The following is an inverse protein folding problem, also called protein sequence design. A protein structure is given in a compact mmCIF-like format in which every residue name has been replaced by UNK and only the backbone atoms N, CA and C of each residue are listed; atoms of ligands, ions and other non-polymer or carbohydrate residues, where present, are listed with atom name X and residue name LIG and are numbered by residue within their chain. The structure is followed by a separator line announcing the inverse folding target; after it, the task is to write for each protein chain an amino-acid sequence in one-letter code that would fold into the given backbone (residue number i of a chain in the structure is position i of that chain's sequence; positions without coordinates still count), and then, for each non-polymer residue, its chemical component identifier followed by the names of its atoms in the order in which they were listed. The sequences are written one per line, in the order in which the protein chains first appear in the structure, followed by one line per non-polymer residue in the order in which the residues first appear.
data_IF_733690850176
#
_entry.id   IF_733690850176
#
_cell.length_a   1.000
_cell.length_b   1.000
_cell.length_c   1.000
_cell.angle_alpha   90.00
_cell.angle_beta   90.00
_cell.angle_gamma   90.00
#
_symmetry.space_group_name_H-M   'P 1'
#
loop_
_entity.id
_entity.type
_entity.pdbx_description
1 polymer ?
#
# COMPACT_ATOMS: atom_id res chain seq x y z
N UNK A 1 26.71 -3.39 5.58
CA UNK A 1 25.19 -3.77 5.82
C UNK A 1 25.05 -5.23 5.59
N UNK A 2 25.44 -6.29 6.78
CA UNK A 2 24.90 -7.61 6.72
C UNK A 2 23.12 -7.86 6.12
N UNK A 3 23.09 -8.81 4.89
CA UNK A 3 21.75 -8.51 4.18
C UNK A 3 21.56 -9.71 4.91
N UNK A 4 20.34 -9.76 5.70
CA UNK A 4 19.47 -11.15 6.49
C UNK A 4 19.47 -12.41 5.07
N UNK A 5 20.41 -13.13 5.73
CA UNK A 5 20.49 -14.63 4.64
C UNK A 5 18.60 -14.90 3.92
N UNK A 6 18.91 -14.62 2.86
CA UNK A 6 17.39 -15.16 1.64
C UNK A 6 16.77 -16.36 2.60
N UNK A 7 15.23 -15.87 2.30
CA UNK A 7 14.52 -17.08 3.29
C UNK A 7 14.29 -18.74 2.40
N UNK A 8 14.34 -19.78 2.82
CA UNK A 8 14.77 -21.29 2.45
C UNK A 8 13.74 -21.41 2.10
N UNK A 9 13.25 -22.31 0.77
CA UNK A 9 11.77 -22.64 -0.04
C UNK A 9 11.08 -22.98 1.27
N UNK A 10 11.69 -23.98 1.79
CA UNK A 10 10.56 -24.77 2.99
C UNK A 10 10.34 -23.31 3.55
N UNK A 11 10.51 -22.57 4.25
CA UNK A 11 10.06 -21.40 5.18
C UNK A 11 9.29 -20.13 4.18
N UNK A 12 9.83 -20.61 2.66
CA UNK A 12 8.66 -20.05 1.90
C UNK A 12 7.23 -20.48 1.88
N UNK A 13 7.54 -21.66 1.75
CA UNK A 13 5.99 -22.99 1.34
C UNK A 13 5.56 -22.44 2.91
N UNK A 14 5.68 -22.70 3.59
CA UNK A 14 5.70 -22.78 5.10
C UNK A 14 4.66 -21.41 5.22
N UNK A 15 5.06 -20.69 4.81
CA UNK A 15 4.37 -19.09 5.03
C UNK A 15 3.25 -19.00 4.25
N UNK A 16 3.24 -19.54 2.77
CA UNK A 16 2.03 -19.61 1.67
C UNK A 16 1.16 -20.14 2.50
N UNK A 17 1.60 -21.65 2.89
CA UNK A 17 0.09 -22.84 3.73
C UNK A 17 -0.28 -22.02 5.15
N UNK A 18 1.00 -21.23 5.85
CA UNK A 18 0.14 -20.33 6.90
C UNK A 18 -1.19 -19.28 6.78
N UNK A 19 -0.67 -18.60 5.19
CA UNK A 19 -1.74 -17.84 4.66
C UNK A 19 -3.03 -18.40 4.24
N UNK A 20 -2.97 -19.75 3.83
CA UNK A 20 -3.98 -20.76 3.39
C UNK A 20 -4.94 -21.12 4.65
N UNK A 21 -4.40 -21.54 5.45
CA UNK A 21 -4.97 -21.55 6.87
C UNK A 21 -5.74 -20.80 7.40
N UNK A 22 -5.12 -19.09 7.01
CA UNK A 22 -5.95 -18.15 8.08
C UNK A 22 -7.04 -17.99 6.97
N UNK A 23 -6.75 -18.19 5.34
CA UNK A 23 -7.92 -17.73 4.81
C UNK A 23 -8.89 -18.73 5.14
N UNK A 24 -8.76 -19.63 5.60
CA UNK A 24 -9.98 -21.22 5.97
C UNK A 24 -10.59 -20.76 6.73
N UNK A 25 -10.00 -20.13 8.08
CA UNK A 25 -10.21 -20.15 9.25
C UNK A 25 -11.44 -18.88 9.40
N UNK A 26 -11.27 -17.68 8.58
CA UNK A 26 -11.77 -17.05 8.70
C UNK A 26 -13.16 -16.99 7.83
N UNK A 27 -12.88 -18.15 7.06
CA UNK A 27 -14.54 -18.56 6.01
C UNK A 27 -15.42 -18.92 6.91
N UNK A 28 -14.21 -20.19 7.54
CA UNK A 28 -15.35 -21.15 8.60
C UNK A 28 -15.99 -20.38 9.75
N UNK A 29 -15.40 -18.95 9.88
CA UNK A 29 -15.94 -18.30 11.35
C UNK A 29 -16.81 -17.23 10.76
N UNK A 30 -17.26 -17.29 9.09
CA UNK A 30 -18.24 -16.37 8.35
C UNK A 30 -17.59 -15.19 8.70
N UNK A 31 -16.39 -14.29 8.59
CA UNK A 31 -16.26 -13.06 8.65
C UNK A 31 -15.58 -12.94 7.39
N UNK A 32 -15.88 -11.36 6.70
CA UNK A 32 -15.38 -11.30 5.80
C UNK A 32 -14.93 -10.08 5.58
N UNK A 33 -13.87 -9.87 4.76
CA UNK A 33 -12.46 -8.84 4.63
C UNK A 33 -12.99 -7.82 5.34
N UNK A 34 -14.25 -6.70 5.18
CA UNK A 34 -14.46 -5.47 5.50
C UNK A 34 -14.40 -5.85 7.54
N UNK A 35 -14.92 -6.89 7.68
CA UNK A 35 -15.12 -7.19 9.37
C UNK A 35 -14.04 -7.74 9.51
N UNK A 36 -13.10 -8.08 8.74
CA UNK A 36 -11.46 -8.49 9.49
C UNK A 36 -10.81 -7.05 9.53
N UNK A 37 -11.08 -6.38 8.92
CA UNK A 37 -10.11 -4.90 8.50
C UNK A 37 -10.26 -4.20 9.19
N UNK A 38 -12.19 -3.67 9.95
CA UNK A 38 -12.56 -2.91 10.45
C UNK A 38 -12.10 -3.07 12.19
N UNK A 39 -11.74 -4.42 12.35
CA UNK A 39 -11.32 -5.02 13.98
C UNK A 39 -9.94 -5.03 13.74
N UNK A 40 -9.09 -4.89 12.71
CA UNK A 40 -7.62 -4.93 12.79
C UNK A 40 -7.16 -3.91 13.31
N UNK A 41 -6.54 -3.90 14.40
CA UNK A 41 -5.86 -3.05 15.83
C UNK A 41 -4.19 -3.38 15.25
N UNK A 42 -3.67 -3.93 14.28
CA UNK A 42 -2.71 -4.22 14.62
C UNK A 42 -1.72 -2.73 14.70
N UNK A 43 -1.02 -2.65 15.84
CA UNK A 43 -0.22 -1.34 16.20
C UNK A 43 0.83 -0.75 15.26
N UNK A 44 0.43 -0.96 14.24
CA UNK A 44 1.82 -0.22 13.21
C UNK A 44 1.23 1.02 12.69
N UNK A 45 2.85 1.49 13.02
CA UNK A 45 2.69 2.95 12.74
C UNK A 45 2.34 3.16 11.19
N UNK A 46 2.29 4.51 10.56
CA UNK A 46 2.26 4.54 8.88
C UNK A 46 3.65 5.20 8.58
N UNK A 47 4.20 4.32 7.16
CA UNK A 47 5.53 4.65 7.14
C UNK A 47 5.46 4.82 5.63
N UNK A 48 6.14 5.08 4.77
CA UNK A 48 6.19 5.38 2.86
C UNK A 48 5.93 4.02 2.15
N UNK A 49 6.42 2.80 2.73
CA UNK A 49 6.13 1.97 2.06
C UNK A 49 4.46 0.93 2.56
N UNK A 50 3.80 1.33 3.72
CA UNK A 50 3.01 0.77 3.85
C UNK A 50 1.75 1.64 3.27
N UNK A 51 2.09 3.16 3.36
CA UNK A 51 1.40 3.99 2.55
C UNK A 51 1.24 3.63 0.73
N UNK A 52 2.26 3.55 0.52
CA UNK A 52 2.23 2.84 -0.69
C UNK A 52 1.74 1.87 -1.12
N UNK A 53 2.17 0.48 -0.56
CA UNK A 53 1.38 -1.00 -1.04
C UNK A 53 -0.07 -1.23 -0.13
N UNK A 54 -0.37 -0.10 0.76
CA UNK A 54 -1.68 -0.35 1.25
C UNK A 54 -2.93 0.33 0.46
N UNK A 55 -2.55 2.23 0.42
CA UNK A 55 -3.12 2.56 0.66
C UNK A 55 -3.01 2.90 -1.13
N UNK A 56 -2.34 3.96 -1.35
CA UNK A 56 -2.02 4.23 -2.91
C UNK A 56 -2.17 2.74 -3.76
N UNK A 57 -1.08 1.68 -4.06
CA UNK A 57 -1.34 0.13 -5.12
C UNK A 57 -3.17 -0.04 -4.53
N UNK A 58 -3.57 -0.01 -3.93
CA UNK A 58 -5.47 -0.60 -4.21
C UNK A 58 -6.24 0.33 -4.58
N UNK A 59 -6.09 1.63 -4.31
CA UNK A 59 -6.60 2.99 -5.11
C UNK A 59 -6.14 2.65 -6.70
N UNK A 60 -5.28 2.68 -7.00
CA UNK A 60 -4.55 2.68 -8.04
C UNK A 60 -4.87 1.58 -8.86
N UNK A 61 -5.01 0.13 -8.20
CA UNK A 61 -5.54 -1.08 -9.28
C UNK A 61 -6.79 -0.89 -9.48
N UNK A 62 -8.10 -0.13 -8.31
CA UNK A 62 -9.19 -0.02 -8.73
C UNK A 62 -9.98 0.73 -9.45
N UNK A 63 -8.54 2.27 -9.69
CA UNK A 63 -8.98 2.97 -10.54
C UNK A 63 -8.30 3.01 -11.66
N UNK A 64 -7.45 2.61 -12.33
CA UNK A 64 -6.91 2.18 -13.29
C UNK A 64 -6.69 1.05 -13.72
N UNK A 65 -7.33 0.20 -13.14
CA UNK A 65 -6.35 -1.80 -13.72
C UNK A 65 -4.88 -2.17 -13.57
N UNK A 66 -4.31 -0.95 -13.18
CA UNK A 66 -2.28 -1.14 -13.47
C UNK A 66 -1.90 -1.74 -11.83
N UNK A 67 -0.93 -2.20 -12.22
CA UNK A 67 -0.42 -2.89 -11.31
C UNK A 67 1.14 -2.44 -10.26
N UNK A 68 1.41 -1.86 -11.74
CA UNK A 68 3.00 -0.90 -11.41
C UNK A 68 2.16 0.56 -11.39
N UNK A 69 3.71 0.94 -10.38
CA UNK A 69 3.30 3.23 -10.59
C UNK A 69 4.09 3.36 -12.28
N UNK A 70 5.07 2.62 -12.07
CA UNK A 70 5.68 2.95 -13.66
C UNK A 70 4.89 2.76 -14.77
N UNK A 71 3.46 1.94 -14.56
CA UNK A 71 2.68 2.13 -16.11
C UNK A 71 1.81 3.24 -15.71
N UNK A 72 1.52 3.97 -14.67
CA UNK A 72 0.86 4.88 -14.72
C UNK A 72 0.87 6.17 -15.44
N UNK A 73 0.42 6.73 -16.56
CA UNK A 73 -0.25 7.74 -17.07
C UNK A 73 0.31 9.11 -16.10
N UNK A 74 1.19 10.42 -16.23
CA UNK A 74 1.95 10.67 -15.46
C UNK A 74 1.36 11.94 -14.67
N UNK A 75 0.13 12.22 -15.88
CA UNK A 75 -0.87 13.39 -15.20
C UNK A 75 -2.24 12.45 -14.95
N UNK A 76 -3.11 12.07 -15.78
CA UNK A 76 -4.50 11.38 -15.32
C UNK A 76 -4.40 10.79 -14.05
N UNK A 77 -3.58 9.72 -14.31
CA UNK A 77 -4.10 8.41 -13.77
C UNK A 77 -2.97 8.77 -11.79
N UNK A 78 -1.72 9.22 -12.07
CA UNK A 78 -1.73 10.40 -10.69
C UNK A 78 -2.66 11.19 -9.87
N UNK A 79 -3.07 12.01 -10.79
CA UNK A 79 -4.47 13.09 -10.20
C UNK A 79 -5.48 12.18 -9.67
N UNK A 80 -6.09 11.04 -10.97
CA UNK A 80 -6.91 10.17 -10.27
C UNK A 80 -6.69 9.35 -8.69
N UNK A 81 -5.91 9.18 -8.66
CA UNK A 81 -5.44 8.17 -7.36
C UNK A 81 -5.02 9.04 -6.00
N UNK A 82 -4.73 10.20 -6.54
CA UNK A 82 -4.46 11.33 -5.57
C UNK A 82 -5.54 11.77 -5.04
N UNK A 83 -6.55 12.32 -5.90
CA UNK A 83 -7.80 12.85 -5.38
C UNK A 83 -8.82 11.60 -4.75
N UNK A 84 -8.46 10.35 -5.39
CA UNK A 84 -9.30 9.51 -4.20
C UNK A 84 -8.58 9.40 -2.78
N UNK A 85 -7.49 9.08 -3.04
CA UNK A 85 -6.68 9.43 -1.19
C UNK A 85 -7.15 10.73 -0.42
N UNK A 86 -7.08 11.58 -1.06
CA UNK A 86 -7.51 12.98 -0.31
C UNK A 86 -8.92 12.73 0.10
N UNK A 87 -9.67 12.60 -0.78
CA UNK A 87 -11.18 12.15 -0.21
C UNK A 87 -11.38 10.76 0.74
N UNK A 88 -10.74 9.87 0.67
CA UNK A 88 -10.39 9.16 2.02
C UNK A 88 -9.87 9.47 3.21
N UNK A 89 -8.60 10.14 2.89
CA UNK A 89 -7.76 10.66 4.25
C UNK A 89 -9.21 12.19 4.61
N UNK A 90 -9.44 12.64 4.11
CA UNK A 90 -10.65 13.61 4.44
C UNK A 90 -12.13 13.18 5.29
N UNK A 91 -12.26 11.90 5.33
CA UNK A 91 -13.79 10.84 5.99
C UNK A 91 -12.67 10.63 7.17
N UNK A 92 -11.38 10.56 6.72
CA UNK A 92 -10.73 9.83 8.62
C UNK A 92 -10.07 11.33 9.63
N UNK A 93 -10.88 12.50 8.60
CA UNK A 93 -10.29 13.59 9.59
C UNK A 93 -9.00 14.38 9.50
N UNK A 94 -8.32 13.50 8.46
CA UNK A 94 -6.89 14.13 8.05
C UNK A 94 -7.08 14.99 6.85
N UNK A 95 -6.39 16.44 7.49
CA UNK A 95 -6.32 17.73 6.04
C UNK A 95 -5.63 17.14 5.24
N UNK A 96 -5.64 18.06 3.85
CA UNK A 96 -5.48 17.88 2.71
C UNK A 96 -4.40 17.51 2.25
N UNK A 97 -3.34 16.92 2.02
CA UNK A 97 -2.41 16.43 1.83
C UNK A 97 -1.92 17.12 0.22
N UNK A 98 -0.76 18.02 0.19
CA UNK A 98 -0.72 18.96 -1.14
C UNK A 98 0.56 17.41 -1.83
N UNK A 99 0.11 17.15 -3.39
CA UNK A 99 1.14 16.35 -4.04
C UNK A 99 2.34 17.44 -3.71
N UNK A 100 3.67 17.01 -4.23
CA UNK A 100 4.86 17.48 -4.22
C UNK A 100 4.93 17.61 -5.49
N UNK A 101 4.17 19.12 -6.32
CA UNK A 101 4.40 19.48 -7.55
C UNK A 101 5.68 20.46 -7.66
N UNK A 102 6.99 20.04 -7.87
CA UNK A 102 8.06 20.87 -8.16
C UNK A 102 8.31 21.94 -7.15
N UNK A 103 8.81 21.34 -6.26
CA UNK A 103 9.45 22.35 -5.36
C UNK A 103 10.82 22.35 -5.81
N UNK A 104 11.63 23.90 -6.21
CA UNK A 104 12.40 24.35 -6.92
C UNK A 104 13.60 23.37 -5.65
N UNK A 105 14.53 22.75 -5.61
CA UNK A 105 15.61 22.17 -5.01
C UNK A 105 15.06 20.58 -4.22
N UNK A 106 13.42 20.47 -4.83
CA UNK A 106 13.46 18.53 -4.45
C UNK A 106 14.18 17.47 -4.88
N UNK A 107 14.55 17.96 -6.54
CA UNK A 107 15.70 16.67 -6.91
C UNK A 107 16.70 17.10 -6.55
N UNK A 108 17.20 17.89 -6.07
CA UNK A 108 18.67 17.90 -5.56
C UNK A 108 18.40 17.21 -3.69
N UNK A 109 17.42 17.02 -3.03
CA UNK A 109 17.61 16.35 -2.01
C UNK A 109 16.68 14.87 -2.15
N UNK A 110 16.38 14.42 -3.17
CA UNK A 110 15.71 13.44 -3.73
C UNK A 110 17.07 11.93 -3.49
N UNK A 111 17.03 11.05 -2.84
CA UNK A 111 18.33 10.22 -2.66
C UNK A 111 18.26 9.40 -3.70
N UNK A 112 17.31 9.39 -5.06
CA UNK A 112 17.51 9.07 -6.10
C UNK A 112 18.49 9.25 -6.95
N UNK A 113 19.70 9.56 -7.46
CA UNK A 113 20.38 8.97 -8.29
C UNK A 113 20.76 7.95 -9.47
N UNK A 114 20.01 8.25 -10.35
CA UNK A 114 20.29 7.15 -11.37
C UNK A 114 20.47 7.81 -12.98
#
# INVERSE_FOLDING_TARGET
MEHPAPRTEQQNKAIHLYCQHIADALNDAGLNIEQVLKNFTLELDWNKDSVKEILWRTAQKRLTGKHSTTELSKHEDITKVYEALNRFLAKLGVEHIPFPSHEPGYYEKAPLRS
#
